data_IF_077919275476
#
_entry.id   IF_077919275476
#
_cell.length_a   1.000
_cell.length_b   1.000
_cell.length_c   1.000
_cell.angle_alpha   90.00
_cell.angle_beta   90.00
_cell.angle_gamma   90.00
#
_symmetry.space_group_name_H-M   'P 1'
#
loop_
_entity.id
_entity.type
_entity.pdbx_description
1 polymer ?
#
# COMPACT_ATOMS: atom_id res chain seq x y z
N UNK A 1 10.79 15.48 -31.97
CA UNK A 1 10.08 16.97 -31.03
C UNK A 1 8.79 16.36 -30.54
N UNK A 2 7.34 15.04 -31.37
CA UNK A 2 6.34 15.28 -30.88
C UNK A 2 6.20 14.16 -30.12
N UNK A 3 6.88 12.67 -30.20
CA UNK A 3 6.03 11.28 -30.00
C UNK A 3 6.79 11.44 -28.13
N UNK A 4 8.08 11.71 -28.21
CA UNK A 4 8.31 11.97 -27.11
C UNK A 4 7.94 12.50 -25.83
N UNK A 5 7.35 13.86 -26.27
CA UNK A 5 6.72 14.86 -25.48
C UNK A 5 4.85 14.06 -24.98
N UNK A 6 4.86 13.56 -25.88
CA UNK A 6 3.06 12.71 -25.77
C UNK A 6 3.41 11.55 -24.87
N UNK A 7 4.49 11.12 -24.65
CA UNK A 7 4.49 9.84 -24.03
C UNK A 7 5.24 10.31 -22.55
N UNK A 8 5.94 11.07 -22.36
CA UNK A 8 6.22 12.35 -20.81
C UNK A 8 4.94 12.65 -20.47
N UNK A 9 3.79 13.57 -21.14
CA UNK A 9 2.72 14.08 -20.43
C UNK A 9 1.52 13.00 -20.31
N UNK A 10 1.47 11.59 -21.33
CA UNK A 10 0.93 10.66 -20.98
C UNK A 10 1.16 9.88 -19.78
N UNK A 11 3.00 9.67 -19.34
CA UNK A 11 3.18 9.01 -18.44
C UNK A 11 2.72 10.18 -17.00
N UNK A 12 3.22 10.83 -17.18
CA UNK A 12 3.02 12.49 -15.69
C UNK A 12 1.20 11.96 -15.54
N UNK A 13 0.58 12.16 -16.63
CA UNK A 13 -0.84 11.85 -16.52
C UNK A 13 -1.65 10.83 -15.66
N UNK A 14 -1.15 9.74 -16.15
CA UNK A 14 -1.34 8.01 -15.60
C UNK A 14 -1.00 8.59 -14.39
N UNK A 15 0.42 8.85 -13.77
CA UNK A 15 0.69 8.44 -12.45
C UNK A 15 -0.07 9.55 -11.53
N UNK A 16 -0.36 10.92 -11.63
CA UNK A 16 -0.83 12.12 -11.48
C UNK A 16 -2.30 11.38 -10.62
N UNK A 17 -3.39 10.85 -12.12
CA UNK A 17 -4.40 10.04 -11.41
C UNK A 17 -4.19 8.70 -10.55
N UNK A 18 -3.16 8.08 -10.51
CA UNK A 18 -3.19 6.76 -9.59
C UNK A 18 -3.11 7.70 -8.08
N UNK A 19 -2.13 8.33 -7.99
CA UNK A 19 -2.14 9.46 -7.14
C UNK A 19 -3.39 9.74 -6.10
N UNK A 20 -3.97 10.54 -7.35
CA UNK A 20 -5.76 11.17 -7.24
C UNK A 20 -6.65 10.68 -6.12
N UNK A 21 -6.06 8.90 -7.26
CA UNK A 21 -7.23 7.99 -6.76
C UNK A 21 -7.06 7.09 -5.54
N UNK A 22 -5.67 7.73 -4.85
CA UNK A 22 -5.66 6.88 -3.59
C UNK A 22 -6.34 7.73 -2.92
N UNK A 23 -5.34 9.28 -2.75
CA UNK A 23 -5.84 10.39 -2.20
C UNK A 23 -7.37 10.65 -1.83
N UNK A 24 -8.36 10.80 -2.96
CA UNK A 24 -9.72 10.30 -2.73
C UNK A 24 -10.08 9.17 -1.55
N UNK A 25 -9.57 7.83 -2.31
CA UNK A 25 -10.17 7.08 -1.00
C UNK A 25 -9.74 7.15 0.45
N UNK A 26 -8.67 8.37 0.87
CA UNK A 26 -8.26 8.28 2.21
C UNK A 26 -9.46 9.65 2.95
N UNK A 27 -9.67 10.69 2.01
CA UNK A 27 -10.78 11.35 2.43
C UNK A 27 -11.68 11.07 2.19
N UNK A 28 -12.16 10.04 2.22
CA UNK A 28 -13.54 9.22 2.37
C UNK A 28 -13.51 8.23 3.31
N UNK A 29 -12.35 8.13 4.28
CA UNK A 29 -12.21 7.69 5.57
C UNK A 29 -12.33 7.95 6.44
N UNK A 30 -13.03 7.82 7.59
CA UNK A 30 -13.88 8.30 8.60
C UNK A 30 -12.57 9.40 9.07
N UNK A 31 -11.38 8.73 9.50
CA UNK A 31 -10.41 8.77 10.17
C UNK A 31 -9.05 9.14 9.46
N UNK A 32 -9.18 9.26 8.31
CA UNK A 32 -7.60 9.68 7.12
C UNK A 32 -6.69 8.60 7.03
N UNK A 33 -7.23 7.57 7.69
CA UNK A 33 -6.23 6.74 7.89
C UNK A 33 -5.88 6.09 6.29
N UNK A 34 -4.58 5.69 5.82
CA UNK A 34 -4.18 4.87 5.05
C UNK A 34 -4.10 3.08 5.39
N UNK A 35 -5.36 3.09 4.59
CA UNK A 35 -5.43 1.08 5.09
C UNK A 35 -4.31 0.47 4.52
N UNK A 36 -3.53 0.86 4.78
CA UNK A 36 -2.35 -0.07 4.05
C UNK A 36 -2.17 -0.87 2.27
N UNK A 37 -1.14 -1.31 1.83
CA UNK A 37 -1.28 -2.02 0.65
C UNK A 37 -0.50 -3.40 1.45
N UNK A 38 -0.60 -4.53 0.72
CA UNK A 38 0.74 -5.89 0.70
C UNK A 38 1.80 -5.53 1.25
N UNK A 39 2.22 -4.19 0.79
CA UNK A 39 3.47 -3.30 1.07
C UNK A 39 3.79 -2.81 2.59
N UNK A 40 2.30 -2.28 2.90
CA UNK A 40 2.59 -1.87 4.21
C UNK A 40 2.91 -2.98 5.43
N UNK A 41 2.06 -4.02 5.02
CA UNK A 41 2.31 -4.93 5.96
C UNK A 41 3.42 -6.16 5.93
N UNK A 42 4.47 -5.37 5.12
CA UNK A 42 5.75 -6.30 4.98
C UNK A 42 6.59 -5.82 5.91
N UNK A 43 6.99 -6.45 6.84
CA UNK A 43 8.03 -6.59 7.95
C UNK A 43 8.95 -6.35 7.99
N UNK A 44 9.97 -6.37 6.51
CA UNK A 44 10.94 -5.77 6.28
C UNK A 44 10.81 -4.05 5.90
N UNK A 45 10.13 -3.67 5.71
CA UNK A 45 9.64 -1.87 5.46
C UNK A 45 8.91 -1.46 6.39
N UNK A 46 8.58 -2.26 7.53
CA UNK A 46 8.04 -1.56 8.84
C UNK A 46 8.81 -1.24 9.54
N UNK A 47 9.27 0.51 10.31
CA UNK A 47 10.16 1.12 11.26
C UNK A 47 10.00 0.48 12.47
N UNK A 48 8.94 -0.48 13.12
CA UNK A 48 8.55 -0.57 14.86
C UNK A 48 8.70 -2.42 14.40
N UNK A 49 9.64 -2.99 14.54
CA UNK A 49 10.02 -3.95 14.41
C UNK A 49 9.02 -5.03 14.03
N UNK A 50 7.97 -4.50 12.88
CA UNK A 50 6.40 -5.52 13.10
C UNK A 50 5.98 -6.37 12.14
N UNK A 51 5.35 -7.19 13.31
CA UNK A 51 4.85 -8.71 12.70
C UNK A 51 3.68 -8.20 11.70
N UNK A 52 3.57 -9.52 10.69
CA UNK A 52 2.26 -8.97 9.72
C UNK A 52 1.05 -8.19 10.35
N UNK A 53 0.71 -7.39 10.19
CA UNK A 53 -0.85 -6.21 10.23
C UNK A 53 -1.86 -7.50 10.31
N UNK A 54 -1.58 -8.69 9.11
CA UNK A 54 -3.10 -9.57 9.14
C UNK A 54 -2.72 -11.04 9.75
N UNK A 55 -1.87 -11.49 10.46
CA UNK A 55 -1.28 -12.67 11.16
C UNK A 55 -0.46 -12.41 12.70
N UNK A 56 0.06 -11.27 12.25
CA UNK A 56 0.74 -11.00 13.35
C UNK A 56 2.39 -11.89 13.41
N UNK A 57 2.45 -12.29 12.69
CA UNK A 57 3.85 -13.31 12.34
C UNK A 57 4.91 -12.16 12.01
N UNK A 58 6.08 -12.63 12.88
CA UNK A 58 7.46 -11.48 12.66
C UNK A 58 8.11 -12.00 10.84
N UNK A 59 9.00 -11.18 10.86
CA UNK A 59 9.60 -11.31 9.64
C UNK A 59 10.49 -12.58 9.44
N UNK A 60 10.63 -13.49 10.29
CA UNK A 60 11.76 -15.02 10.68
C UNK A 60 10.22 -15.94 10.70
N UNK A 61 8.93 -15.79 10.95
CA UNK A 61 8.16 -16.38 11.40
C UNK A 61 7.24 -16.91 9.80
N UNK A 62 6.80 -18.27 9.98
CA UNK A 62 5.59 -18.62 9.15
C UNK A 62 4.24 -17.79 9.16
N UNK A 63 3.67 -17.55 7.96
CA UNK A 63 2.31 -16.89 8.25
C UNK A 63 1.24 -17.61 9.42
N UNK A 64 0.85 -17.42 10.41
CA UNK A 64 -0.18 -17.82 11.67
C UNK A 64 -1.21 -17.86 10.98
N UNK A 65 -1.59 -17.98 9.28
CA UNK A 65 -3.26 -17.65 9.42
C UNK A 65 -4.23 -18.57 9.93
N UNK A 66 -3.92 -20.08 10.12
CA UNK A 66 -4.60 -21.12 10.01
C UNK A 66 -4.80 -21.22 12.01
N UNK A 67 -3.97 -20.46 12.62
CA UNK A 67 -3.84 -20.69 13.77
C UNK A 67 -4.53 -19.23 14.48
N UNK A 68 -5.23 -18.35 14.23
CA UNK A 68 -5.72 -17.33 14.47
C UNK A 68 -7.28 -16.80 13.68
N UNK A 69 -7.99 -17.17 14.63
CA UNK A 69 -9.60 -16.43 14.04
C UNK A 69 -9.41 -15.15 13.18
N UNK A 70 -9.40 -15.00 11.70
CA UNK A 70 -9.66 -14.02 11.42
C UNK A 70 -11.27 -13.28 11.55
N UNK A 71 -10.84 -12.16 12.10
CA UNK A 71 -11.70 -11.34 13.08
C UNK A 71 -12.42 -10.23 11.33
#
# INVERSE_FOLDING_TARGET
>A
MSATLITILLGIGILALSFAGIAVKIWAKKDGEFAGTCASNNPLVQEEGGGCGFCGARPEEKCKREEIPVR
#
